data_IF_476592960888
#
_entry.id   IF_476592960888
#
_cell.length_a   1.000
_cell.length_b   1.000
_cell.length_c   1.000
_cell.angle_alpha   90.00
_cell.angle_beta   90.00
_cell.angle_gamma   90.00
#
_symmetry.space_group_name_H-M   'P 1'
#
loop_
_entity.id
_entity.type
_entity.pdbx_description
1 polymer ?
#
# COMPACT_ATOMS: atom_id res chain seq x y z
N UNK A 1 -41.87 -16.15 -8.34
CA UNK A 1 -41.26 -15.61 -9.07
C UNK A 1 -40.36 -15.01 -7.97
N UNK A 2 -39.18 -15.49 -7.59
CA UNK A 2 -38.37 -15.03 -6.48
C UNK A 2 -37.66 -13.32 -7.49
N UNK A 3 -38.07 -12.39 -6.49
CA UNK A 3 -37.06 -11.05 -6.52
C UNK A 3 -35.75 -11.42 -6.70
N UNK A 4 -35.01 -11.54 -7.83
CA UNK A 4 -33.56 -11.54 -7.29
C UNK A 4 -33.21 -9.91 -6.35
N UNK A 5 -32.83 -10.63 -4.97
CA UNK A 5 -32.91 -9.80 -3.87
C UNK A 5 -31.32 -8.52 -4.89
N UNK A 6 -31.52 -7.36 -4.98
CA UNK A 6 -30.53 -6.81 -5.43
C UNK A 6 -29.60 -6.66 -3.89
N UNK A 7 -28.83 -7.70 -3.76
CA UNK A 7 -28.09 -7.22 -2.69
C UNK A 7 -27.48 -5.73 -2.88
N UNK A 8 -27.33 -4.91 -1.46
CA UNK A 8 -26.92 -3.35 -1.74
C UNK A 8 -25.78 -3.71 -1.72
N UNK A 9 -24.26 -2.73 -2.49
CA UNK A 9 -23.45 -2.78 -2.14
C UNK A 9 -22.68 -2.47 -1.28
N UNK A 10 -23.04 -2.21 -0.20
CA UNK A 10 -22.59 -2.10 1.28
C UNK A 10 -22.77 -3.40 2.08
N UNK A 11 -23.64 -4.33 1.74
CA UNK A 11 -23.55 -5.77 1.52
C UNK A 11 -22.75 -6.65 1.27
N UNK A 12 -22.30 -6.35 -0.07
CA UNK A 12 -21.24 -7.17 -0.88
C UNK A 12 -20.40 -7.51 0.16
N UNK A 13 -19.60 -9.18 0.45
CA UNK A 13 -18.95 -9.63 1.07
C UNK A 13 -19.01 -9.15 2.61
N UNK A 14 -20.46 -8.93 3.22
CA UNK A 14 -20.63 -8.75 4.30
C UNK A 14 -21.36 -10.04 4.71
N UNK A 15 -21.16 -10.48 6.43
CA UNK A 15 -21.70 -11.85 6.67
C UNK A 15 -23.25 -11.20 6.96
N UNK A 16 -24.52 -12.09 7.02
CA UNK A 16 -25.71 -11.58 7.63
C UNK A 16 -25.84 -10.98 8.73
N UNK A 17 -25.03 -11.04 9.88
CA UNK A 17 -24.93 -10.58 11.31
C UNK A 17 -24.22 -9.19 11.03
N UNK A 18 -23.59 -9.11 10.41
CA UNK A 18 -23.00 -7.68 10.22
C UNK A 18 -23.52 -6.92 9.36
N UNK A 19 -24.83 -7.21 8.57
CA UNK A 19 -25.15 -6.04 8.15
C UNK A 19 -25.64 -5.11 8.58
N UNK A 20 -25.57 -3.57 7.96
CA UNK A 20 -26.56 -2.19 8.33
C UNK A 20 -27.48 -2.28 7.49
N UNK A 21 -28.56 -1.75 8.16
CA UNK A 21 -30.00 -1.12 7.69
C UNK A 21 -30.01 -0.59 6.51
N UNK A 22 -28.74 1.33 6.72
CA UNK A 22 -28.28 1.73 5.69
C UNK A 22 -27.26 1.80 5.81
N UNK A 23 -26.14 2.33 4.59
CA UNK A 23 -25.14 2.48 4.07
C UNK A 23 -24.02 2.83 4.95
N UNK A 24 -22.79 2.39 5.64
CA UNK A 24 -21.57 2.67 6.67
C UNK A 24 -21.20 4.30 6.42
N UNK A 25 -21.13 5.04 7.10
CA UNK A 25 -20.92 6.59 6.75
C UNK A 25 -19.20 6.28 6.09
N UNK A 26 -18.39 5.17 6.39
CA UNK A 26 -16.70 4.95 5.48
C UNK A 26 -17.32 4.41 3.94
N UNK A 27 -18.48 4.27 3.64
CA UNK A 27 -18.43 4.02 2.07
C UNK A 27 -19.22 4.94 1.56
N UNK A 28 -19.45 6.01 2.62
CA UNK A 28 -20.38 7.28 1.13
C UNK A 28 -19.35 8.22 0.21
N UNK A 29 -19.77 8.38 -0.97
CA UNK A 29 -18.84 9.03 -1.70
C UNK A 29 -17.25 8.66 -1.90
N UNK A 30 -17.71 7.35 -2.25
CA UNK A 30 -16.36 6.48 -3.29
C UNK A 30 -16.74 6.86 -4.22
N UNK A 31 -15.25 7.23 -4.77
CA UNK A 31 -15.04 7.58 -6.46
C UNK A 31 -15.48 6.27 -6.99
N UNK A 32 -16.13 6.24 -8.63
CA UNK A 32 -16.37 5.03 -9.32
C UNK A 32 -15.58 3.71 -9.32
N UNK A 33 -14.42 4.15 -8.66
CA UNK A 33 -13.32 3.05 -8.54
C UNK A 33 -13.30 2.35 -7.73
N UNK A 34 -13.68 2.69 -7.05
CA UNK A 34 -13.21 2.53 -4.89
C UNK A 34 -15.26 1.76 -4.91
N UNK A 35 -16.21 2.33 -5.52
CA UNK A 35 -17.48 1.95 -5.52
C UNK A 35 -17.50 0.42 -6.66
N UNK A 36 -17.18 0.28 -7.49
CA UNK A 36 -16.62 -0.85 -8.32
C UNK A 36 -16.15 -1.69 -7.64
N UNK A 37 -14.86 -1.47 -6.55
CA UNK A 37 -14.56 -2.92 -6.27
C UNK A 37 -15.44 -3.06 -4.99
N UNK A 38 -15.74 -2.17 -4.09
CA UNK A 38 -16.55 -2.56 -2.90
C UNK A 38 -17.57 -3.26 -3.03
N UNK A 39 -18.56 -3.17 -4.09
CA UNK A 39 -19.58 -4.10 -4.90
C UNK A 39 -19.15 -5.17 -5.55
N UNK A 40 -17.77 -5.44 -5.83
CA UNK A 40 -17.34 -6.74 -6.60
C UNK A 40 -17.35 -7.71 -5.60
N UNK A 41 -18.26 -9.11 -5.79
CA UNK A 41 -17.85 -10.02 -4.90
C UNK A 41 -16.46 -10.40 -4.96
N UNK A 42 -15.96 -11.35 -3.40
CA UNK A 42 -14.20 -11.40 -3.81
C UNK A 42 -14.42 -12.45 -4.65
N UNK A 43 -15.20 -13.79 -4.67
CA UNK A 43 -14.98 -14.48 -5.77
C UNK A 43 -14.67 -14.26 -7.14
N UNK A 44 -15.37 -13.37 -7.77
CA UNK A 44 -14.88 -12.45 -8.87
C UNK A 44 -13.14 -11.59 -8.78
N UNK A 45 -12.89 -12.06 -7.66
CA UNK A 45 -11.19 -10.99 -7.60
C UNK A 45 -10.67 -12.19 -8.37
N UNK A 46 -9.51 -11.76 -9.02
CA UNK A 46 -8.49 -12.56 -9.41
C UNK A 46 -6.63 -11.78 -9.13
N UNK A 47 -6.82 -13.01 -7.98
CA UNK A 47 -5.30 -12.96 -7.34
C UNK A 47 -3.98 -12.64 -8.29
N UNK A 48 -3.21 -11.64 -8.84
CA UNK A 48 -2.51 -10.84 -9.21
C UNK A 48 -0.77 -12.00 -9.07
N UNK A 49 -0.34 -13.05 -10.26
CA UNK A 49 0.61 -13.71 -9.58
C UNK A 49 1.88 -12.59 -9.97
N UNK A 50 2.50 -13.13 -9.71
CA UNK A 50 4.34 -12.57 -10.06
C UNK A 50 4.40 -11.96 -11.57
N UNK A 51 4.26 -12.67 -12.28
CA UNK A 51 4.52 -12.58 -13.81
C UNK A 51 3.52 -11.24 -13.83
N UNK A 52 2.65 -10.81 -13.40
CA UNK A 52 1.49 -10.01 -13.87
C UNK A 52 2.35 -8.78 -13.23
N UNK A 53 2.66 -8.76 -11.68
CA UNK A 53 3.00 -7.87 -11.03
C UNK A 53 4.43 -7.15 -11.74
N UNK A 54 5.15 -7.86 -12.20
CA UNK A 54 5.92 -7.49 -13.01
C UNK A 54 6.06 -7.16 -14.09
N UNK A 55 5.10 -6.84 -14.99
CA UNK A 55 4.32 -6.38 -16.24
C UNK A 55 4.08 -5.22 -15.71
N UNK A 56 3.01 -5.09 -15.04
CA UNK A 56 2.61 -3.61 -14.58
C UNK A 56 3.21 -2.78 -13.78
N UNK A 57 4.38 -3.24 -12.84
CA UNK A 57 5.50 -1.84 -12.57
C UNK A 57 6.18 -1.83 -14.11
N UNK A 58 6.93 -2.45 -14.63
CA UNK A 58 8.02 -2.79 -15.14
C UNK A 58 6.97 -1.66 -17.15
N UNK A 59 5.56 -2.15 -17.28
CA UNK A 59 4.60 -0.76 -17.92
C UNK A 59 4.10 -0.11 -17.41
N UNK A 60 4.26 0.27 -16.32
CA UNK A 60 4.13 1.34 -15.52
C UNK A 60 2.68 1.99 -15.45
N UNK A 61 1.93 0.86 -15.56
CA UNK A 61 0.46 0.43 -15.23
C UNK A 61 -0.36 0.21 -13.49
N UNK A 62 0.56 1.00 -13.30
CA UNK A 62 0.02 1.10 -11.74
C UNK A 62 -1.11 1.10 -11.45
N UNK A 63 -2.26 1.63 -11.90
CA UNK A 63 -3.42 1.77 -12.14
C UNK A 63 -4.27 0.42 -11.58
N UNK A 64 -3.54 -1.11 -12.22
CA UNK A 64 -4.31 -2.41 -12.60
C UNK A 64 -3.84 -2.52 -10.77
N UNK A 65 -3.22 -2.11 -9.91
CA UNK A 65 -3.52 -3.10 -8.34
C UNK A 65 -4.82 -2.30 -8.30
N UNK A 66 -4.82 -3.11 -7.64
CA UNK A 66 -6.37 -3.09 -6.24
C UNK A 66 -6.27 -3.83 -5.05
N UNK A 67 -7.21 -3.86 -4.40
CA UNK A 67 -7.01 -4.39 -3.12
C UNK A 67 -8.34 -5.65 -3.47
N UNK A 68 -8.63 -6.66 -2.94
CA UNK A 68 -9.23 -7.69 -2.94
C UNK A 68 -10.58 -7.00 -2.13
N UNK A 69 -11.71 -7.15 -3.02
CA UNK A 69 -12.78 -6.19 -2.71
C UNK A 69 -13.09 -5.81 -1.23
N UNK A 70 -13.59 -7.15 -0.30
CA UNK A 70 -13.39 -7.42 1.43
C UNK A 70 -12.33 -6.54 2.00
N UNK A 71 -10.91 -6.58 1.05
CA UNK A 71 -10.09 -6.01 2.29
C UNK A 71 -10.31 -4.25 1.20
N UNK A 72 -10.22 -4.10 0.55
CA UNK A 72 -10.64 -2.42 -0.01
C UNK A 72 -11.82 -2.07 1.02
N UNK A 73 -12.91 -2.46 1.74
CA UNK A 73 -14.39 -1.87 2.41
C UNK A 73 -13.38 -2.06 3.60
N UNK A 74 -12.37 -3.46 4.31
CA UNK A 74 -12.12 -3.03 5.75
C UNK A 74 -10.72 -1.38 5.78
N UNK A 75 -10.00 -1.60 4.49
CA UNK A 75 -9.10 -0.60 4.68
C UNK A 75 -9.82 0.83 4.58
N UNK A 76 -11.00 1.32 3.78
CA UNK A 76 -12.25 2.24 3.92
C UNK A 76 -12.50 2.46 5.05
N UNK A 77 -13.16 1.48 5.86
CA UNK A 77 -13.28 1.66 7.29
C UNK A 77 -12.03 1.85 7.92
N UNK A 78 -11.08 1.63 8.29
CA UNK A 78 -9.80 1.71 8.88
C UNK A 78 -9.12 3.41 8.58
N UNK A 79 -8.98 3.55 7.40
CA UNK A 79 -8.87 5.09 6.62
C UNK A 79 -9.69 6.07 7.63
N UNK A 80 -11.58 5.57 7.42
CA UNK A 80 -12.22 6.79 7.88
C UNK A 80 -11.96 6.90 9.41
N UNK A 81 -12.11 5.90 10.30
CA UNK A 81 -11.73 5.38 11.79
C UNK A 81 -10.31 6.28 12.38
N UNK A 82 -9.63 5.68 11.38
CA UNK A 82 -7.82 6.72 11.87
C UNK A 82 -7.90 8.14 11.69
N UNK A 83 -8.80 8.67 10.73
CA UNK A 83 -8.58 9.87 10.81
C UNK A 83 -9.61 10.88 11.35
N UNK A 84 -10.39 9.95 12.07
CA UNK A 84 -11.43 10.47 13.20
C UNK A 84 -10.81 10.48 14.38
N UNK A 85 -9.76 9.64 14.36
CA UNK A 85 -9.20 9.47 15.60
C UNK A 85 -7.84 10.22 15.89
N UNK A 86 -6.84 10.32 15.03
CA UNK A 86 -6.08 10.46 14.96
C UNK A 86 -5.58 12.32 13.94
N UNK A 87 -6.83 12.79 13.48
CA UNK A 87 -6.98 14.27 12.85
C UNK A 87 -6.62 13.40 11.15
N UNK A 88 -5.84 12.96 10.84
CA UNK A 88 -5.72 12.83 9.40
C UNK A 88 -4.55 10.97 9.62
N UNK A 89 -4.83 10.56 8.45
CA UNK A 89 -4.31 9.06 8.38
C UNK A 89 -2.84 9.41 7.96
N UNK A 90 -2.01 10.70 7.64
CA UNK A 90 -1.13 11.48 7.49
C UNK A 90 -0.26 11.27 8.68
N UNK A 91 -0.88 11.87 9.95
CA UNK A 91 -0.77 12.12 11.62
C UNK A 91 -0.45 10.56 11.77
N UNK A 92 -1.43 10.08 11.82
CA UNK A 92 -1.51 8.34 12.06
C UNK A 92 0.05 7.69 11.29
N UNK A 93 0.20 8.03 10.79
CA UNK A 93 1.64 7.44 9.71
C UNK A 93 2.50 8.25 9.97
N UNK A 94 2.94 9.53 10.56
CA UNK A 94 3.97 9.44 11.14
C UNK A 94 4.16 9.66 12.73
N UNK A 95 2.90 9.19 13.20
CA UNK A 95 3.20 8.94 14.77
C UNK A 95 3.29 7.86 15.35
N UNK A 96 2.05 7.00 14.90
CA UNK A 96 1.68 5.86 15.65
C UNK A 96 3.21 4.19 14.82
N UNK A 97 2.86 4.47 13.45
CA UNK A 97 3.86 3.64 12.07
C UNK A 97 5.27 4.28 11.89
N UNK A 98 5.87 5.71 11.79
CA UNK A 98 6.96 6.30 12.02
C UNK A 98 7.94 6.33 12.80
N UNK A 99 6.89 6.51 13.64
CA UNK A 99 7.33 7.32 15.29
C UNK A 99 8.82 8.43 14.72
N UNK A 100 8.62 9.51 13.82
CA UNK A 100 9.23 10.52 13.33
C UNK A 100 8.57 11.69 13.80
N UNK A 101 9.86 12.32 14.77
CA UNK A 101 9.28 13.26 15.53
C UNK A 101 9.06 14.67 14.39
N UNK A 102 8.38 15.55 14.21
CA UNK A 102 8.18 17.02 13.88
C UNK A 102 8.88 18.00 14.17
N UNK A 103 9.74 18.80 13.34
CA UNK A 103 9.99 18.61 11.94
C UNK A 103 10.24 17.11 11.20
N UNK A 104 9.93 16.56 10.30
CA UNK A 104 10.50 15.39 10.13
C UNK A 104 12.01 16.07 9.34
N UNK A 105 12.97 15.64 9.07
CA UNK A 105 14.16 16.38 8.66
C UNK A 105 15.00 14.95 8.36
N UNK A 106 15.72 14.34 7.08
CA UNK A 106 16.66 14.00 7.16
C UNK A 106 17.69 14.31 7.54
N UNK A 107 18.89 13.24 8.07
CA UNK A 107 20.36 13.59 8.61
C UNK A 107 21.11 14.04 7.62
N UNK A 108 20.90 13.62 6.44
CA UNK A 108 21.75 14.06 5.42
C UNK A 108 21.13 13.77 4.18
N UNK A 109 22.07 13.34 3.02
CA UNK A 109 21.69 13.19 1.57
C UNK A 109 20.83 11.63 1.33
N UNK A 110 20.00 11.71 0.26
CA UNK A 110 19.28 10.28 0.36
C UNK A 110 19.91 8.56 0.14
N UNK A 111 19.26 8.33 1.20
CA UNK A 111 20.20 6.78 1.70
C UNK A 111 21.15 6.56 1.94
N UNK A 112 22.03 7.76 2.69
CA UNK A 112 22.93 7.63 3.61
C UNK A 112 23.19 6.61 4.74
N UNK A 113 21.95 7.40 5.45
CA UNK A 113 21.62 7.79 6.54
C UNK A 113 20.56 6.46 7.08
N UNK A 114 20.90 5.21 7.85
CA UNK A 114 19.47 4.00 8.04
C UNK A 114 18.17 5.07 9.13
N UNK A 115 18.63 6.07 9.52
CA UNK A 115 17.58 6.47 10.99
C UNK A 115 16.82 7.71 9.56
N UNK A 116 16.65 7.96 8.42
CA UNK A 116 16.34 8.53 7.14
C UNK A 116 15.37 7.73 6.78
N UNK A 117 15.25 6.46 6.38
CA UNK A 117 14.38 5.37 5.56
C UNK A 117 13.64 4.52 6.92
N UNK A 118 12.61 3.84 6.32
CA UNK A 118 11.93 2.53 7.59
C UNK A 118 11.11 1.92 6.64
N UNK A 119 11.69 0.74 6.38
CA UNK A 119 11.09 -0.46 5.70
C UNK A 119 9.77 -1.13 6.51
N UNK A 120 8.60 -0.80 5.98
CA UNK A 120 7.24 -1.52 6.54
C UNK A 120 6.45 -1.94 5.71
N UNK A 121 6.07 -3.21 6.35
CA UNK A 121 4.94 -3.60 5.13
C UNK A 121 3.97 -2.49 4.71
N UNK A 122 3.11 -2.94 3.47
CA UNK A 122 2.31 -2.41 3.72
C UNK A 122 0.86 -2.75 4.47
N UNK A 123 0.10 -1.58 4.94
CA UNK A 123 -0.86 -2.15 6.35
C UNK A 123 -1.95 -2.61 5.49
N UNK A 124 -2.29 -2.11 4.29
CA UNK A 124 -3.44 -2.68 3.37
C UNK A 124 -2.73 -3.07 2.28
N UNK A 125 -1.79 -4.36 1.72
CA UNK A 125 -1.90 -4.63 0.49
C UNK A 125 -2.78 -5.28 -0.30
N UNK A 126 -2.10 -4.92 -1.80
CA UNK A 126 -2.82 -5.45 -3.04
C UNK A 126 -3.48 -6.61 -3.11
N UNK A 127 -4.79 -7.37 -4.11
CA UNK A 127 -4.80 -8.76 -3.95
C UNK A 127 -3.63 -9.37 -4.97
N UNK A 128 -2.22 -9.77 -4.06
CA UNK A 128 -1.70 -10.56 -4.57
C UNK A 128 -1.71 -12.23 -4.45
N UNK A 129 -0.52 -12.47 -5.26
CA UNK A 129 -0.07 -14.14 -4.86
C UNK A 129 0.43 -14.09 -3.39
N UNK A 130 0.13 -14.79 -2.23
CA UNK A 130 0.70 -15.07 -1.13
C UNK A 130 1.87 -15.24 -0.75
N UNK A 131 2.61 -15.44 -1.61
CA UNK A 131 4.36 -15.26 -1.56
C UNK A 131 4.79 -13.83 -2.08
N UNK A 132 3.98 -13.16 -2.38
CA UNK A 132 4.32 -11.71 -2.69
C UNK A 132 4.05 -10.89 -1.17
N UNK A 133 5.66 -10.06 -1.32
CA UNK A 133 5.58 -9.72 0.07
C UNK A 133 5.58 -7.75 -0.03
N UNK A 134 4.55 -7.38 -0.05
CA UNK A 134 4.21 -5.93 -0.20
C UNK A 134 4.60 -4.90 0.56
N UNK A 135 6.01 -4.55 0.37
CA UNK A 135 6.82 -3.56 1.35
C UNK A 135 6.39 -1.73 1.13
N UNK A 136 6.32 -1.23 2.22
CA UNK A 136 6.65 0.20 1.91
C UNK A 136 8.03 0.95 2.81
N UNK A 137 8.73 1.68 1.79
CA UNK A 137 10.04 2.28 1.97
C UNK A 137 9.62 3.53 2.29
N UNK A 138 9.57 4.19 3.61
CA UNK A 138 9.55 5.55 3.94
C UNK A 138 10.62 6.20 3.96
N UNK A 139 10.75 7.52 3.02
CA UNK A 139 11.94 8.31 3.75
C UNK A 139 11.59 9.60 4.32
N UNK A 140 12.49 10.24 4.93
CA UNK A 140 12.54 11.63 4.98
C UNK A 140 12.74 12.27 4.63
N UNK A 141 13.22 12.04 3.23
CA UNK A 141 14.08 13.07 2.32
C UNK A 141 13.09 12.96 1.04
N UNK A 142 12.69 14.15 0.47
CA UNK A 142 12.14 14.12 -0.88
C UNK A 142 12.20 13.52 -2.15
N UNK A 143 11.68 12.14 -2.76
CA UNK A 143 11.73 11.57 -3.80
C UNK A 143 11.44 13.09 -5.27
N UNK A 144 12.50 13.58 -5.63
CA UNK A 144 12.71 14.60 -6.37
C UNK A 144 11.83 14.02 -7.91
N UNK A 145 10.53 14.76 -8.29
CA UNK A 145 10.14 14.67 -9.50
C UNK A 145 10.60 15.70 -10.59
N UNK A 146 10.31 15.08 -11.57
CA UNK A 146 10.64 16.28 -12.96
C UNK A 146 9.57 16.99 -13.23
N UNK A 147 10.09 18.03 -12.81
CA UNK A 147 8.49 19.25 -13.19
C UNK A 147 7.39 19.05 -14.57
N UNK A 148 8.32 18.65 -15.50
CA UNK A 148 7.49 18.54 -16.86
C UNK A 148 6.67 17.16 -16.81
N UNK A 149 7.41 16.15 -16.67
CA UNK A 149 6.47 14.62 -16.57
C UNK A 149 5.72 14.26 -15.44
N UNK A 150 6.29 14.75 -13.88
CA UNK A 150 5.38 14.62 -12.90
C UNK A 150 6.31 13.64 -12.66
N UNK A 151 7.55 12.49 -13.11
CA UNK A 151 7.91 11.30 -12.54
C UNK A 151 9.23 11.67 -11.83
N UNK A 152 9.64 10.81 -11.28
CA UNK A 152 11.10 10.51 -10.82
C UNK A 152 12.23 11.31 -11.72
N UNK A 153 13.08 12.40 -11.26
CA UNK A 153 14.31 12.42 -11.74
C UNK A 153 15.21 11.58 -12.28
N UNK A 154 16.37 11.18 -13.09
CA UNK A 154 17.10 10.00 -13.33
C UNK A 154 17.82 10.11 -12.49
N UNK A 155 18.31 10.59 -11.45
CA UNK A 155 19.14 11.21 -10.24
C UNK A 155 18.39 10.45 -9.21
N UNK A 156 17.05 10.87 -9.23
CA UNK A 156 16.02 10.28 -7.91
C UNK A 156 16.00 8.62 -7.85
N UNK A 157 15.75 8.37 -9.10
CA UNK A 157 15.33 6.58 -9.72
C UNK A 157 16.67 6.33 -9.84
N UNK A 158 17.90 6.50 -9.75
CA UNK A 158 19.34 5.91 -9.77
C UNK A 158 19.78 5.80 -8.49
N UNK A 159 19.10 6.52 -7.54
CA UNK A 159 19.64 6.59 -6.20
C UNK A 159 18.20 5.64 -5.11
N UNK A 160 17.34 5.22 -5.67
CA UNK A 160 16.18 4.43 -5.06
C UNK A 160 16.86 2.79 -5.89
N UNK A 161 17.39 2.65 -7.09
CA UNK A 161 17.98 1.90 -7.65
C UNK A 161 18.85 1.12 -7.14
N UNK A 162 20.01 2.03 -6.58
CA UNK A 162 20.67 1.76 -5.60
C UNK A 162 20.54 1.04 -4.49
N UNK A 163 19.47 2.16 -3.62
CA UNK A 163 18.60 1.47 -2.50
C UNK A 163 18.38 -0.02 -2.52
N UNK A 164 17.68 0.39 -3.49
CA UNK A 164 16.83 -1.45 -3.65
C UNK A 164 17.74 -2.60 -4.05
N UNK A 165 18.77 -2.51 -5.06
CA UNK A 165 19.78 -3.60 -4.99
C UNK A 165 20.46 -3.41 -4.12
N UNK A 166 20.74 -2.74 -3.24
CA UNK A 166 21.86 -2.97 -2.18
C UNK A 166 21.05 -3.51 -0.91
N UNK A 167 20.25 -2.98 -0.79
CA UNK A 167 19.08 -3.54 0.56
C UNK A 167 18.21 -4.78 0.38
N UNK A 168 17.86 -5.17 -0.94
CA UNK A 168 16.58 -6.64 -1.34
C UNK A 168 17.50 -6.92 -2.62
N UNK A 169 17.54 -6.92 -3.68
CA UNK A 169 18.10 -7.57 -4.57
C UNK A 169 19.33 -8.10 -4.15
N UNK A 170 20.62 -8.19 -3.55
CA UNK A 170 21.66 -8.47 -3.08
C UNK A 170 21.69 -10.22 -1.97
N UNK A 171 20.25 -10.06 -1.84
CA UNK A 171 19.40 -11.25 -0.96
C UNK A 171 18.61 -11.78 -1.60
N UNK A 172 18.15 -11.40 -2.68
CA UNK A 172 16.78 -11.97 -3.76
C UNK A 172 17.71 -12.68 -4.85
N UNK A 173 16.76 -13.75 -5.26
CA UNK A 173 16.89 -14.34 -6.62
C UNK A 173 16.31 -12.93 -8.20
N UNK A 174 17.48 -13.36 -8.77
CA UNK A 174 17.68 -12.46 -10.06
C UNK A 174 16.01 -12.58 -10.25
N UNK A 175 14.88 -11.18 -10.70
CA UNK A 175 13.55 -10.90 -10.89
C UNK A 175 12.44 -11.05 -10.02
N UNK A 176 13.28 -11.48 -8.71
CA UNK A 176 12.45 -11.46 -7.48
C UNK A 176 11.55 -10.36 -6.85
N UNK A 177 12.29 -9.18 -7.20
CA UNK A 177 12.21 -7.58 -6.79
C UNK A 177 11.68 -7.00 -7.72
N UNK A 178 10.74 -6.03 -7.30
CA UNK A 178 10.11 -4.87 -8.10
C UNK A 178 9.73 -3.81 -7.07
N UNK A 179 10.29 -2.61 -7.89
CA UNK A 179 9.89 -1.35 -7.37
C UNK A 179 9.15 -0.94 -8.17
N UNK A 180 7.69 0.20 -7.42
CA UNK A 180 7.45 1.44 -7.63
C UNK A 180 7.01 2.53 -6.48
N UNK A 181 6.75 3.61 -7.67
CA UNK A 181 6.06 4.75 -7.04
C UNK A 181 4.90 5.18 -7.15
N UNK A 182 3.70 5.55 -6.58
CA UNK A 182 2.48 6.27 -6.82
C UNK A 182 2.55 7.52 -7.20
N UNK A 183 1.98 7.69 -8.32
CA UNK A 183 2.16 9.32 -8.77
C UNK A 183 1.03 10.13 -8.27
N UNK A 184 1.42 11.15 -7.87
CA UNK A 184 0.30 12.36 -6.94
C UNK A 184 -0.65 12.23 -7.06
N UNK A 185 -1.24 11.62 -8.29
CA UNK A 185 -2.81 11.35 -8.55
C UNK A 185 -3.66 10.04 -7.86
N UNK A 186 -2.62 9.10 -6.88
CA UNK A 186 -2.37 7.38 -6.71
C UNK A 186 -2.36 7.93 -5.18
N UNK A 187 -1.51 8.79 -4.98
CA UNK A 187 -0.79 8.94 -3.20
C UNK A 187 -2.08 9.43 -2.46
N UNK A 188 -2.11 8.14 -0.97
CA UNK A 188 -2.63 8.52 -0.28
C UNK A 188 -2.47 9.47 0.81
N UNK A 189 -1.43 9.73 1.04
CA UNK A 189 -0.85 10.44 2.19
C UNK A 189 0.54 11.21 1.09
N UNK A 190 0.26 12.64 1.41
CA UNK A 190 1.89 13.99 0.73
C UNK A 190 2.50 14.47 1.65
N UNK A 191 2.52 13.76 3.45
CA UNK A 191 3.45 14.48 4.38
C UNK A 191 4.26 13.95 4.48
N UNK A 192 4.46 12.38 4.04
CA UNK A 192 6.09 11.56 4.16
C UNK A 192 6.43 10.92 2.47
N UNK A 193 6.84 11.26 1.84
CA UNK A 193 7.57 10.38 0.36
C UNK A 193 7.73 8.77 0.95
N UNK A 194 7.06 8.30 -0.03
CA UNK A 194 7.27 6.61 0.18
C UNK A 194 7.59 6.31 -1.37
N UNK A 195 7.70 4.72 -1.77
CA UNK A 195 8.00 3.83 -3.21
C UNK A 195 7.65 2.27 -2.22
N UNK A 196 6.90 1.43 -2.86
CA UNK A 196 6.36 0.13 -2.67
C UNK A 196 7.88 -0.59 -2.97
N UNK A 197 8.01 -1.32 -2.57
CA UNK A 197 9.15 -3.02 -3.17
C UNK A 197 7.97 -3.73 -2.40
N UNK A 198 7.81 -5.09 -3.73
CA UNK A 198 7.34 -5.96 -3.98
C UNK A 198 8.31 -7.34 -3.88
N UNK A 199 8.45 -8.14 -3.32
CA UNK A 199 9.19 -9.28 -2.87
C UNK A 199 9.24 -10.03 -3.65
N UNK A 200 8.93 -11.22 -4.50
CA UNK A 200 8.77 -12.73 -4.65
C UNK A 200 9.10 -13.90 -4.02
N UNK A 201 8.90 -14.82 -3.06
CA UNK A 201 9.06 -15.51 -2.05
C UNK A 201 9.83 -15.22 -1.14
N UNK A 202 10.50 -14.37 -0.37
CA UNK A 202 11.83 -13.97 0.01
C UNK A 202 11.74 -14.69 1.49
N UNK A 203 13.27 -14.97 1.78
CA UNK A 203 13.32 -15.52 3.57
C UNK A 203 12.56 -14.98 4.39
N UNK A 204 11.68 -15.55 4.89
CA UNK A 204 10.90 -15.16 6.05
C UNK A 204 11.68 -13.78 7.27
N UNK A 205 13.23 -14.68 7.76
CA UNK A 205 14.38 -14.20 8.57
C UNK A 205 14.67 -12.98 8.13
N UNK A 206 14.59 -12.63 6.82
CA UNK A 206 15.17 -11.24 6.18
C UNK A 206 14.30 -10.58 6.19
N UNK A 207 12.75 -10.72 5.62
CA UNK A 207 11.41 -10.02 5.81
C UNK A 207 11.87 -9.28 7.32
N UNK A 208 11.31 -10.07 8.23
CA UNK A 208 11.47 -10.00 9.95
C UNK A 208 13.38 -8.75 10.13
N UNK A 209 14.07 -9.09 9.58
CA UNK A 209 15.15 -8.22 9.91
C UNK A 209 15.31 -7.05 8.74
N UNK A 210 14.61 -6.96 7.95
CA UNK A 210 15.02 -5.38 7.12
C UNK A 210 13.12 -4.80 7.93
N UNK A 211 12.22 -5.41 8.00
CA UNK A 211 11.21 -4.58 8.94
C UNK A 211 11.31 -4.15 10.33
N UNK A 212 12.43 -4.36 10.64
CA UNK A 212 12.35 -4.96 12.23
C UNK A 212 11.30 -5.54 13.31
N UNK A 213 10.72 -6.51 12.66
CA UNK A 213 9.72 -7.38 13.19
C UNK A 213 8.16 -6.67 12.79
N UNK A 214 7.94 -5.71 12.02
CA UNK A 214 6.75 -4.76 11.59
C UNK A 214 5.46 -6.05 11.14
N UNK A 215 4.34 -5.67 11.67
CA UNK A 215 3.37 -6.38 11.63
C UNK A 215 2.28 -5.81 10.59
N UNK A 216 1.45 -5.55 9.58
CA UNK A 216 0.65 -4.75 8.84
C UNK A 216 -0.64 -4.84 9.90
N UNK A 217 -0.95 -3.27 9.52
CA UNK A 217 -2.80 -3.22 10.52
C UNK A 217 -3.32 -4.00 9.94
N UNK A 218 -3.57 -4.63 8.89
CA UNK A 218 -4.62 -5.53 8.17
C UNK A 218 -5.28 -6.78 9.29
N UNK A 219 -3.97 -7.31 9.82
CA UNK A 219 -3.43 -8.21 10.32
C UNK A 219 -3.60 -8.12 11.68
N UNK A 220 -3.79 -6.99 12.59
CA UNK A 220 -3.81 -6.73 13.89
C UNK A 220 -5.47 -6.88 14.13
N UNK A 221 -6.48 -6.73 13.61
CA UNK A 221 -7.68 -6.78 13.31
C UNK A 221 -8.36 -7.92 13.24
N UNK A 222 -7.94 -8.92 13.32
CA UNK A 222 -8.47 -10.17 13.37
C UNK A 222 -8.92 -10.77 14.80
N UNK A 223 -10.26 -10.17 14.93
CA UNK A 223 -11.04 -10.12 16.39
C UNK A 223 -12.60 -10.46 15.54
#
# INVERSE_FOLDING_TARGET
MGSLDVVPFWHVNVPDHDRTAECPAFLHGLNPKDLRGVSTPDSAYEILPWAEVARIVTSNRLERFQRVPSQLRRYKKFTYLTAQRHGTIAAFILDERLRWEAPVRPRGPPFQHPDDVKVLYNDWPYGLDSRIIHLVVWTKFELVADPATGDLTDKARAEIEGYVTDTFRSKMPEGHVMWFKNWAALKSIHAVEHFHVMLFDPDPDFIHQVTNGDIPQCNKFTE
#
